data_IF_113150146572
#
_entry.id   IF_113150146572
#
_cell.length_a   1.000
_cell.length_b   1.000
_cell.length_c   1.000
_cell.angle_alpha   90.00
_cell.angle_beta   90.00
_cell.angle_gamma   90.00
#
_symmetry.space_group_name_H-M   'P 1'
#
loop_
_entity.id
_entity.type
_entity.pdbx_description
1 polymer ?
#
# COMPACT_ATOMS: atom_id res chain seq x y z
N UNK A 1 -7.83 19.48 -17.14
CA UNK A 1 -7.68 18.27 -18.42
C UNK A 1 -8.39 17.05 -17.09
N UNK A 2 -8.88 16.49 -17.49
CA UNK A 2 -10.04 15.68 -16.76
C UNK A 2 -8.83 14.19 -16.96
N UNK A 3 -8.43 14.11 -15.73
CA UNK A 3 -7.93 12.37 -15.46
C UNK A 3 -8.55 11.57 -15.29
N UNK A 4 -9.14 10.67 -16.62
CA UNK A 4 -9.64 9.17 -16.54
C UNK A 4 -9.00 8.50 -15.75
N UNK A 5 -9.85 8.42 -14.74
CA UNK A 5 -9.64 6.89 -13.82
C UNK A 5 -9.58 5.62 -14.34
N UNK A 6 -8.70 4.88 -14.43
CA UNK A 6 -8.66 3.78 -15.12
C UNK A 6 -9.46 2.75 -14.55
N UNK A 7 -10.82 2.36 -15.42
CA UNK A 7 -11.04 1.00 -13.98
C UNK A 7 -10.32 -0.10 -13.85
N UNK A 8 -10.33 -0.77 -12.77
CA UNK A 8 -9.89 -1.67 -12.13
C UNK A 8 -10.53 -2.94 -12.70
N UNK A 9 -9.55 -4.02 -13.54
CA UNK A 9 -10.18 -5.36 -14.00
C UNK A 9 -9.76 -6.06 -12.92
N UNK A 10 -11.01 -7.15 -11.96
CA UNK A 10 -10.91 -8.03 -11.07
C UNK A 10 -11.09 -9.38 -12.00
N UNK A 11 -10.25 -9.88 -11.88
CA UNK A 11 -10.07 -11.71 -12.85
C UNK A 11 -10.70 -12.42 -11.58
N UNK A 12 -11.51 -13.00 -10.72
CA UNK A 12 -11.49 -14.36 -10.54
C UNK A 12 -11.74 -15.62 -10.79
N UNK A 13 -11.35 -16.27 -10.21
CA UNK A 13 -11.30 -17.89 -10.34
C UNK A 13 -11.17 -18.51 -8.90
N UNK A 14 -12.22 -19.62 -8.96
CA UNK A 14 -12.16 -20.77 -7.92
C UNK A 14 -11.34 -21.95 -7.91
N UNK A 15 -10.53 -21.89 -6.96
CA UNK A 15 -9.65 -23.09 -6.67
C UNK A 15 -10.03 -24.16 -5.30
N UNK A 16 -9.38 -24.64 -6.05
CA UNK A 16 -9.95 -26.06 -4.46
C UNK A 16 -9.31 -25.71 -2.97
N UNK A 17 -10.30 -25.71 -2.52
CA UNK A 17 -9.49 -25.98 -1.22
C UNK A 17 -8.28 -26.52 -0.56
N UNK A 18 -7.10 -25.91 0.23
CA UNK A 18 -6.54 -26.70 1.00
C UNK A 18 -6.24 -26.38 2.30
N UNK A 19 -6.05 -27.62 3.01
CA UNK A 19 -6.09 -27.39 4.88
C UNK A 19 -4.74 -26.70 4.98
N UNK A 20 -3.64 -26.89 3.99
CA UNK A 20 -2.11 -26.46 4.81
C UNK A 20 -1.37 -25.07 3.16
N UNK A 21 -1.97 -24.10 4.09
CA UNK A 21 -1.70 -22.59 3.43
C UNK A 21 -0.11 -22.58 3.42
N UNK A 22 0.65 -22.82 4.39
CA UNK A 22 1.84 -22.98 4.24
C UNK A 22 2.80 -23.36 3.59
N UNK A 23 2.38 -25.23 3.36
CA UNK A 23 2.99 -25.48 2.15
C UNK A 23 2.27 -24.80 0.55
N UNK A 24 0.98 -24.22 0.50
CA UNK A 24 0.88 -23.74 -0.54
C UNK A 24 1.49 -22.74 -0.96
N UNK A 25 1.79 -21.77 -0.03
CA UNK A 25 3.13 -20.37 -0.28
C UNK A 25 4.03 -20.87 -0.74
N UNK A 26 4.53 -21.77 -0.04
CA UNK A 26 6.16 -22.22 -0.18
C UNK A 26 6.26 -23.02 -1.90
N UNK A 27 5.22 -23.37 -1.92
CA UNK A 27 5.21 -24.25 -3.44
C UNK A 27 4.86 -23.00 -4.55
N UNK A 28 4.31 -22.27 -4.60
CA UNK A 28 3.77 -20.79 -5.40
C UNK A 28 4.81 -19.87 -5.56
N UNK A 29 4.97 -19.36 -4.00
CA UNK A 29 6.04 -18.33 -3.84
C UNK A 29 7.92 -18.39 -3.98
N UNK A 30 7.85 -19.42 -3.14
CA UNK A 30 9.50 -19.90 -3.27
C UNK A 30 10.09 -19.12 -2.71
N UNK A 31 11.45 -18.68 -3.48
CA UNK A 31 12.07 -17.66 -2.98
C UNK A 31 11.75 -16.02 -3.37
N UNK A 32 10.49 -16.34 -4.05
CA UNK A 32 10.22 -14.71 -5.28
C UNK A 32 10.31 -13.89 -3.76
N UNK A 33 10.45 -12.44 -4.17
CA UNK A 33 10.72 -11.48 -3.10
C UNK A 33 8.97 -10.77 -3.33
N UNK A 34 8.57 -10.00 -2.60
CA UNK A 34 7.74 -9.34 -2.36
C UNK A 34 6.21 -10.25 -2.11
N UNK A 35 6.55 -11.34 -1.44
CA UNK A 35 5.37 -12.53 -1.18
C UNK A 35 4.63 -11.99 0.34
N UNK A 36 3.62 -12.10 0.17
CA UNK A 36 2.86 -12.13 1.72
C UNK A 36 1.93 -13.44 2.41
N UNK A 37 2.25 -14.13 3.34
CA UNK A 37 1.24 -15.01 4.17
C UNK A 37 0.43 -13.95 5.28
N UNK A 38 -0.46 -13.69 5.14
CA UNK A 38 -1.61 -13.22 6.23
C UNK A 38 -2.09 -14.79 7.10
N UNK A 39 -1.98 -15.00 8.01
CA UNK A 39 -3.00 -15.77 8.91
C UNK A 39 -3.79 -15.26 9.92
N UNK A 40 -5.27 -15.34 10.03
CA UNK A 40 -5.57 -15.10 10.63
C UNK A 40 -6.13 -16.68 11.63
N UNK A 41 -5.90 -16.15 12.94
CA UNK A 41 -6.72 -17.50 14.11
C UNK A 41 -7.20 -16.59 14.87
N UNK A 42 -8.55 -16.87 15.47
CA UNK A 42 -9.02 -16.22 16.82
C UNK A 42 -7.85 -16.33 17.73
N UNK A 43 -8.60 -15.53 19.08
CA UNK A 43 -7.59 -16.04 20.29
C UNK A 43 -8.51 -17.05 21.10
N UNK A 44 -9.97 -16.69 20.78
CA UNK A 44 -11.02 -17.78 21.49
C UNK A 44 -11.28 -19.27 21.05
N UNK A 45 -11.32 -18.80 19.40
CA UNK A 45 -11.70 -20.48 18.83
C UNK A 45 -10.26 -20.39 17.62
N UNK A 46 -9.67 -21.51 18.08
CA UNK A 46 -8.64 -21.76 16.80
C UNK A 46 -9.32 -22.30 15.73
N UNK A 47 -9.86 -22.07 15.20
CA UNK A 47 -10.56 -22.64 14.18
C UNK A 47 -9.54 -21.52 13.13
N UNK A 48 -8.86 -21.14 11.77
CA UNK A 48 -8.42 -20.95 11.65
C UNK A 48 -9.38 -20.17 10.32
N UNK A 49 -10.05 -18.70 10.62
CA UNK A 49 -10.85 -18.23 10.04
C UNK A 49 -10.50 -17.55 8.19
N UNK A 50 -9.97 -17.19 8.00
CA UNK A 50 -9.08 -16.98 6.82
C UNK A 50 -7.49 -16.53 6.79
N UNK A 51 -7.06 -16.95 5.34
CA UNK A 51 -5.65 -17.38 5.08
C UNK A 51 -5.94 -16.60 3.96
N UNK A 52 -4.96 -14.85 3.72
CA UNK A 52 -4.66 -14.10 2.76
C UNK A 52 -3.32 -14.56 2.51
N UNK A 53 -3.37 -14.58 1.04
CA UNK A 53 -2.03 -14.85 0.21
C UNK A 53 -1.91 -14.16 -0.52
N UNK A 54 -0.52 -13.09 -1.02
CA UNK A 54 -0.29 -12.06 -1.38
C UNK A 54 0.87 -13.03 -2.78
N UNK A 55 0.73 -13.50 -3.86
CA UNK A 55 1.40 -13.89 -4.31
C UNK A 55 2.25 -13.95 -5.48
N UNK A 56 1.80 -12.24 -6.18
CA UNK A 56 2.51 -11.55 -7.00
C UNK A 56 1.89 -10.27 -6.59
N UNK A 57 3.42 -9.39 -6.20
CA UNK A 57 3.00 -7.58 -5.83
C UNK A 57 2.97 -6.71 -7.08
N UNK A 58 2.43 -6.07 -7.31
CA UNK A 58 2.29 -5.47 -8.61
C UNK A 58 3.56 -3.94 -8.37
N UNK A 59 3.51 -3.57 -7.11
CA UNK A 59 4.35 -2.45 -6.93
C UNK A 59 4.71 -2.39 -5.38
N UNK A 60 5.87 -1.99 -5.43
CA UNK A 60 6.42 -2.21 -3.38
C UNK A 60 6.56 -0.60 -3.31
N UNK A 61 5.91 0.08 -2.14
CA UNK A 61 5.64 0.80 -1.39
C UNK A 61 6.56 0.84 -0.18
N UNK A 62 7.46 2.18 -0.26
CA UNK A 62 8.91 1.71 1.33
C UNK A 62 8.53 3.29 1.83
N UNK A 63 8.72 3.72 2.63
CA UNK A 63 8.67 4.87 3.16
C UNK A 63 9.54 5.12 4.18
N UNK A 64 10.53 5.86 4.11
CA UNK A 64 11.98 5.82 5.09
C UNK A 64 11.55 7.23 5.40
N UNK A 65 11.42 8.19 6.79
CA UNK A 65 11.62 9.38 6.88
C UNK A 65 10.32 10.37 6.30
N UNK A 66 10.66 11.34 5.36
CA UNK A 66 9.78 11.85 4.49
C UNK A 66 9.92 11.69 3.36
N UNK A 67 10.56 10.61 3.02
CA UNK A 67 10.94 9.94 1.42
C UNK A 67 9.95 8.69 1.34
N UNK A 68 9.18 8.73 0.56
CA UNK A 68 8.64 7.24 -0.13
C UNK A 68 9.08 6.93 -1.41
N UNK A 69 9.66 5.74 -1.43
CA UNK A 69 10.08 4.92 -2.43
C UNK A 69 9.01 3.86 -2.83
N UNK A 70 8.35 4.05 -4.41
CA UNK A 70 7.50 3.38 -4.80
C UNK A 70 7.80 2.72 -6.41
N UNK A 71 8.49 1.38 -6.07
CA UNK A 71 9.17 0.39 -7.45
C UNK A 71 8.09 -0.18 -8.09
N UNK A 72 7.99 -0.55 -9.28
CA UNK A 72 6.86 -1.50 -9.92
C UNK A 72 7.96 -2.81 -10.08
N UNK A 73 7.02 -3.51 -10.13
CA UNK A 73 7.82 -4.95 -9.73
C UNK A 73 6.89 -5.85 -11.10
N UNK A 74 6.21 -5.05 -11.85
CA UNK A 74 5.47 -6.11 -13.17
C UNK A 74 5.33 -4.59 -13.34
N UNK A 75 4.79 -5.02 -15.06
CA UNK A 75 4.33 -3.97 -16.08
C UNK A 75 2.97 -3.51 -15.71
N UNK A 76 2.39 -3.88 -15.18
CA UNK A 76 0.99 -3.61 -14.47
C UNK A 76 0.93 -2.54 -13.35
N UNK A 77 2.56 -2.62 -12.72
CA UNK A 77 2.67 -1.63 -11.67
C UNK A 77 3.44 0.11 -12.17
N UNK A 78 4.21 -0.31 -13.63
CA UNK A 78 4.69 0.67 -14.15
C UNK A 78 3.22 1.69 -15.06
N UNK A 79 2.08 0.98 -15.04
CA UNK A 79 0.84 1.39 -15.86
C UNK A 79 0.48 2.39 -14.63
N UNK A 80 0.27 1.99 -13.50
CA UNK A 80 0.21 2.82 -12.60
C UNK A 80 0.98 3.97 -11.78
N UNK A 81 2.64 3.50 -12.61
CA UNK A 81 3.22 5.10 -11.73
C UNK A 81 3.01 6.35 -12.29
N UNK A 82 2.33 6.05 -14.14
CA UNK A 82 2.59 6.88 -14.69
C UNK A 82 1.17 7.97 -14.16
N UNK A 83 0.13 7.25 -13.82
CA UNK A 83 -1.09 7.64 -13.56
C UNK A 83 -0.73 8.50 -11.70
N UNK A 84 0.25 8.34 -10.99
CA UNK A 84 0.91 8.40 -9.96
C UNK A 84 0.78 10.03 -10.15
N UNK A 85 1.63 9.93 -10.91
CA UNK A 85 2.78 11.06 -11.08
C UNK A 85 1.38 12.10 -11.66
N UNK A 86 0.40 11.94 -12.34
CA UNK A 86 -0.63 13.18 -12.65
C UNK A 86 -1.57 13.69 -11.10
N UNK A 87 -1.25 12.74 -10.36
CA UNK A 87 -2.03 12.45 -8.93
C UNK A 87 -1.28 13.45 -8.03
N UNK A 88 -0.15 13.52 -8.04
CA UNK A 88 0.71 14.33 -7.21
C UNK A 88 0.63 15.50 -6.60
N UNK A 89 0.73 15.83 -5.62
CA UNK A 89 0.01 17.38 -5.69
C UNK A 89 1.21 18.63 -5.68
N UNK A 90 1.30 19.95 -5.61
CA UNK A 90 2.44 20.89 -5.94
C UNK A 90 2.94 21.17 -4.65
N UNK A 91 4.33 20.79 -4.50
CA UNK A 91 5.32 20.58 -3.56
C UNK A 91 5.90 19.06 -2.96
N UNK A 92 5.92 17.99 -3.37
CA UNK A 92 5.96 16.77 -3.82
C UNK A 92 7.07 16.76 -4.48
N UNK A 93 8.50 16.72 -4.17
CA UNK A 93 9.73 16.84 -5.11
C UNK A 93 9.45 14.68 -5.55
N UNK A 94 9.56 14.94 -6.78
CA UNK A 94 9.47 13.48 -7.33
C UNK A 94 10.76 13.39 -8.41
N UNK A 95 11.64 12.23 -7.81
CA UNK A 95 12.55 11.84 -8.98
C UNK A 95 11.74 10.62 -10.05
N UNK A 96 12.05 10.83 -11.37
CA UNK A 96 11.36 9.18 -11.82
C UNK A 96 12.15 8.93 -12.18
N UNK A 97 12.22 7.90 -12.05
CA UNK A 97 13.06 6.66 -13.17
C UNK A 97 12.05 5.30 -13.77
N UNK A 98 12.62 4.75 -14.91
CA UNK A 98 11.79 3.76 -15.07
C UNK A 98 10.64 2.71 -14.91
N UNK A 99 11.25 2.73 -13.68
CA UNK A 99 10.12 1.33 -13.04
C UNK A 99 10.11 1.66 -11.21
N UNK A 100 10.79 3.24 -11.04
CA UNK A 100 10.82 3.87 -9.62
C UNK A 100 9.78 5.16 -9.99
N UNK A 101 9.71 5.61 -8.82
CA UNK A 101 9.18 6.59 -7.90
C UNK A 101 9.78 6.93 -6.73
N UNK A 102 10.87 7.85 -6.55
CA UNK A 102 10.94 8.95 -5.00
C UNK A 102 10.27 9.70 -4.93
N UNK A 103 9.33 10.07 -4.33
CA UNK A 103 9.07 10.96 -3.70
C UNK A 103 9.11 11.26 -2.19
N UNK A 104 9.72 12.77 -2.46
CA UNK A 104 9.99 13.65 -1.33
C UNK A 104 8.95 14.57 -0.71
N UNK A 105 7.86 14.01 0.51
CA UNK A 105 7.24 14.74 0.81
C UNK A 105 7.90 15.79 1.81
N UNK A 106 6.91 17.27 1.66
CA UNK A 106 7.90 18.08 2.78
C UNK A 106 7.60 17.74 4.31
N UNK A 107 8.64 17.82 5.10
CA UNK A 107 8.16 18.15 6.36
C UNK A 107 6.89 19.12 7.13
N UNK A 108 5.56 18.71 7.02
CA UNK A 108 4.68 19.52 7.12
C UNK A 108 3.94 19.67 8.35
N UNK A 109 5.22 20.76 8.49
CA UNK A 109 5.13 21.40 10.23
C UNK A 109 3.62 21.81 10.10
N UNK A 110 2.86 21.92 9.21
CA UNK A 110 1.58 23.25 8.95
C UNK A 110 0.11 22.12 9.33
N UNK A 111 0.31 20.62 8.83
CA UNK A 111 -0.92 20.22 8.63
C UNK A 111 -2.20 20.56 9.83
N UNK A 112 -1.37 21.15 10.66
CA UNK A 112 -2.41 21.37 12.02
C UNK A 112 -3.60 22.42 11.61
N UNK A 113 -3.49 23.42 10.47
CA UNK A 113 -3.77 24.72 10.46
C UNK A 113 -4.88 24.38 9.41
N UNK A 114 -5.21 23.46 8.99
CA UNK A 114 -6.02 23.41 7.64
C UNK A 114 -7.84 23.06 8.15
N UNK A 115 -8.34 22.68 9.47
CA UNK A 115 -9.54 23.52 10.12
C UNK A 115 -9.65 23.97 10.68
N UNK A 116 -10.76 25.27 10.57
CA UNK A 116 -11.35 26.02 11.59
C UNK A 116 -12.27 25.33 12.39
N UNK A 117 -11.94 24.22 12.98
CA UNK A 117 -12.71 23.84 14.41
C UNK A 117 -11.75 23.09 15.42
N UNK A 118 -12.51 23.34 16.42
CA UNK A 118 -11.49 22.95 18.28
C UNK A 118 -10.17 23.15 18.16
N UNK A 119 -10.01 24.70 18.63
CA UNK A 119 -9.63 24.65 20.05
C UNK A 119 -9.63 24.03 21.04
N UNK A 120 -8.95 24.08 22.48
CA UNK A 120 -7.86 23.35 22.42
C UNK A 120 -8.05 22.06 23.98
N UNK A 121 -7.61 20.83 23.73
CA UNK A 121 -6.86 20.03 24.17
C UNK A 121 -6.16 19.78 24.77
N UNK A 122 -5.41 20.07 26.10
CA UNK A 122 -3.84 19.58 25.86
C UNK A 122 -3.84 17.97 26.49
N UNK A 123 -2.25 17.53 25.75
CA UNK A 123 -2.27 16.46 26.46
C UNK A 123 -2.43 14.85 25.67
N UNK A 124 -1.73 13.90 25.46
CA UNK A 124 -1.42 12.75 25.64
C UNK A 124 -2.08 12.19 24.05
N UNK A 125 -0.79 11.39 23.34
CA UNK A 125 -0.81 9.98 22.77
C UNK A 125 -2.24 9.72 21.86
N UNK A 126 -2.07 9.83 20.59
CA UNK A 126 -2.28 8.56 19.65
C UNK A 126 -1.60 9.06 18.38
N UNK A 127 -1.10 8.33 17.64
CA UNK A 127 -0.46 8.43 16.42
C UNK A 127 -0.77 7.29 15.64
N UNK A 128 -1.91 8.03 15.09
CA UNK A 128 -3.22 7.50 14.90
C UNK A 128 -3.73 8.45 13.79
N UNK A 129 -3.03 8.85 12.50
CA UNK A 129 -3.97 9.45 11.83
C UNK A 129 -3.20 10.20 10.01
N UNK A 130 -3.04 8.85 9.66
CA UNK A 130 -3.23 9.04 7.75
C UNK A 130 -4.20 9.19 7.79
N UNK A 131 -4.73 10.20 7.88
CA UNK A 131 -6.11 10.29 6.98
C UNK A 131 -5.57 10.87 5.72
N UNK A 132 -5.67 10.70 4.74
CA UNK A 132 -6.19 10.58 3.59
C UNK A 132 -7.35 11.90 3.68
N UNK A 133 -7.20 13.10 3.42
CA UNK A 133 -8.13 14.00 2.98
C UNK A 133 -7.49 15.37 3.50
#
# INVERSE_FOLDING_TARGET
MQTQKPTLELLTCEGAYRDNPTALFHQLCGDRPATLLLESADIDSKDDLKSLLLVDSALRITALGDTVTIQALSGNGEALLALLDNALPAGVESEQSPNCRVLRFPLSVHCWMKTPAYAPFRFLTLSVYCRIC
#
